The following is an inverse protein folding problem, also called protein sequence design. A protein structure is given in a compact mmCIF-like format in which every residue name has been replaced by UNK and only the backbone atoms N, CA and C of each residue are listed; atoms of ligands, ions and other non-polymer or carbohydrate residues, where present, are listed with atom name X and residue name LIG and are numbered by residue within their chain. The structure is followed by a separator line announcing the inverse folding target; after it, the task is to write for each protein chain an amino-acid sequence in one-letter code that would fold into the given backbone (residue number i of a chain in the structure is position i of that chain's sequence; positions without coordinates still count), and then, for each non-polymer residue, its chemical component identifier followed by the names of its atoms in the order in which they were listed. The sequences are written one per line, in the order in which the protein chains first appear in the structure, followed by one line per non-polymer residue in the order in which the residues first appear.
data_IF_860575937236
#
_entry.id   IF_860575937236
#
_cell.length_a   1.000
_cell.length_b   1.000
_cell.length_c   1.000
_cell.angle_alpha   90.00
_cell.angle_beta   90.00
_cell.angle_gamma   90.00
#
_symmetry.space_group_name_H-M   'P 1'
#
loop_
_entity.id
_entity.type
_entity.pdbx_description
1 polymer ?
#
# COMPACT_ATOMS: atom_id res chain seq x y z
N UNK A 1 38.57 7.82 55.98
CA UNK A 1 38.18 7.79 54.65
C UNK A 1 38.98 6.72 53.83
N UNK A 2 38.49 5.72 53.21
CA UNK A 2 39.51 5.04 52.11
C UNK A 2 38.43 5.00 51.03
N UNK A 3 39.60 4.06 49.80
CA UNK A 3 38.18 4.13 48.88
C UNK A 3 38.10 2.80 48.61
N UNK A 4 36.75 2.31 48.66
CA UNK A 4 35.82 1.52 48.74
C UNK A 4 36.73 -0.07 47.14
N UNK A 5 37.59 0.67 46.46
CA UNK A 5 38.25 -0.41 45.41
C UNK A 5 39.54 -1.04 45.97
N UNK A 6 40.05 0.18 46.43
CA UNK A 6 42.00 -0.52 46.61
C UNK A 6 41.89 -0.12 47.84
N UNK A 7 41.20 0.74 48.53
CA UNK A 7 41.51 0.47 50.34
C UNK A 7 42.56 1.28 50.59
N UNK A 8 43.08 2.41 49.68
CA UNK A 8 43.90 3.47 50.11
C UNK A 8 43.14 4.33 51.05
N UNK A 9 44.25 5.24 51.79
CA UNK A 9 43.55 6.57 52.65
C UNK A 9 43.44 7.60 51.87
N UNK A 10 42.19 8.15 51.40
CA UNK A 10 41.78 9.30 51.01
C UNK A 10 41.46 10.36 52.17
N UNK A 11 42.25 10.34 52.96
CA UNK A 11 42.53 11.75 53.88
C UNK A 11 43.43 12.54 52.83
N UNK A 12 43.12 14.09 52.76
CA UNK A 12 44.28 14.95 51.79
C UNK A 12 44.41 14.41 50.59
N UNK A 13 43.34 13.62 50.39
CA UNK A 13 43.14 13.73 48.67
C UNK A 13 42.29 13.57 47.71
N UNK A 14 41.87 14.06 46.55
CA UNK A 14 40.64 14.28 45.91
C UNK A 14 40.01 12.68 45.93
N UNK A 15 38.84 12.77 46.16
CA UNK A 15 37.83 11.57 45.86
C UNK A 15 36.51 12.03 45.35
N UNK A 16 35.73 11.11 44.85
CA UNK A 16 34.25 10.68 44.57
C UNK A 16 33.80 10.06 45.51
N UNK A 17 32.38 10.28 45.91
CA UNK A 17 31.07 9.88 46.79
C UNK A 17 30.29 9.09 45.37
N UNK A 18 30.06 8.16 45.23
CA UNK A 18 28.96 7.66 44.75
C UNK A 18 28.39 6.22 45.43
N UNK A 19 27.11 6.10 45.23
CA UNK A 19 26.01 5.31 46.07
C UNK A 19 26.80 5.17 47.51
N UNK A 20 26.79 6.17 48.30
CA UNK A 20 27.22 6.09 49.85
C UNK A 20 28.86 5.56 49.63
N UNK A 21 29.14 5.68 48.62
CA UNK A 21 31.07 5.04 48.58
C UNK A 21 31.80 5.51 48.05
N UNK A 22 33.09 5.63 48.65
CA UNK A 22 34.10 6.90 48.90
C UNK A 22 35.02 5.98 47.37
N UNK A 23 35.25 6.72 46.17
CA UNK A 23 36.60 6.27 45.09
C UNK A 23 37.64 7.14 45.13
N UNK A 24 38.82 6.43 45.39
CA UNK A 24 39.67 7.27 44.59
C UNK A 24 39.87 7.85 43.23
N UNK A 25 39.91 8.78 42.78
CA UNK A 25 39.57 9.21 41.31
C UNK A 25 39.90 8.48 40.75
N UNK A 26 41.49 7.36 40.67
CA UNK A 26 41.76 6.06 39.46
C UNK A 26 40.49 5.09 39.39
N UNK A 27 39.85 5.03 40.78
CA UNK A 27 39.63 3.49 41.06
C UNK A 27 37.67 4.09 40.38
N UNK A 28 37.18 5.32 40.36
CA UNK A 28 36.18 5.72 40.04
C UNK A 28 36.41 5.92 38.37
N UNK A 29 37.06 6.14 38.01
CA UNK A 29 37.45 6.00 36.52
C UNK A 29 37.50 4.75 35.87
N UNK A 30 38.16 4.10 36.32
CA UNK A 30 38.26 2.35 36.33
C UNK A 30 36.94 2.09 35.85
N UNK A 31 35.87 2.66 36.92
CA UNK A 31 34.85 1.80 37.11
C UNK A 31 33.76 2.41 35.94
N UNK A 32 33.39 3.63 36.28
CA UNK A 32 32.22 4.66 36.16
C UNK A 32 32.75 5.77 35.05
N UNK A 33 34.16 5.75 34.70
CA UNK A 33 34.20 6.51 33.82
C UNK A 33 33.83 6.94 32.11
N UNK A 34 33.14 7.98 32.33
CA UNK A 34 32.76 7.91 30.51
C UNK A 34 33.94 8.18 29.78
N UNK A 35 33.66 7.37 28.60
CA UNK A 35 34.44 7.37 27.18
C UNK A 35 34.68 8.16 26.47
N UNK A 36 34.84 9.41 25.92
CA UNK A 36 34.36 10.02 24.69
C UNK A 36 34.49 8.83 23.46
N UNK A 37 33.50 8.93 22.81
CA UNK A 37 33.26 7.73 21.23
C UNK A 37 33.91 8.44 20.40
N UNK A 38 34.40 9.82 19.97
CA UNK A 38 34.85 10.25 18.93
C UNK A 38 36.85 9.86 19.33
N UNK A 39 37.04 10.46 20.27
CA UNK A 39 38.56 10.44 20.64
C UNK A 39 39.25 9.62 21.42
N UNK A 40 38.46 8.44 21.97
CA UNK A 40 38.52 7.10 22.78
C UNK A 40 39.31 7.80 24.31
N UNK A 41 39.17 8.80 24.80
CA UNK A 41 39.44 9.30 25.96
C UNK A 41 38.65 9.49 27.09
N UNK A 42 38.78 9.18 28.00
CA UNK A 42 38.24 9.66 29.64
C UNK A 42 37.78 11.14 29.19
N UNK A 43 36.64 11.47 29.54
CA UNK A 43 35.75 12.58 29.96
C UNK A 43 36.04 12.72 31.76
N UNK A 44 37.06 14.01 31.77
CA UNK A 44 37.31 14.33 33.05
C UNK A 44 36.06 14.74 34.06
N UNK A 45 36.23 13.92 35.31
CA UNK A 45 35.17 14.57 36.45
C UNK A 45 34.81 15.94 36.34
N UNK A 46 33.41 16.21 36.49
CA UNK A 46 32.96 17.69 36.55
C UNK A 46 33.23 18.61 35.05
N UNK A 47 33.59 17.77 34.43
CA UNK A 47 33.54 18.39 32.89
C UNK A 47 31.99 18.25 32.15
N UNK A 48 31.09 19.32 31.76
CA UNK A 48 30.26 19.10 30.68
C UNK A 48 30.28 18.12 29.74
N UNK A 49 29.39 17.44 29.36
CA UNK A 49 29.61 15.88 28.05
C UNK A 49 28.43 16.50 27.60
N UNK A 50 28.35 15.67 26.43
CA UNK A 50 27.46 15.46 25.41
C UNK A 50 26.60 13.88 25.76
N UNK A 51 25.43 12.83 25.85
CA UNK A 51 25.31 12.07 25.55
C UNK A 51 23.80 11.86 25.06
N UNK A 52 24.31 10.96 24.54
CA UNK A 52 23.00 9.96 23.65
C UNK A 52 22.90 8.46 24.19
N UNK A 53 21.68 8.07 24.69
CA UNK A 53 22.23 6.88 24.99
C UNK A 53 23.10 6.38 25.73
N UNK A 54 23.63 4.94 25.93
CA UNK A 54 24.69 4.88 26.29
C UNK A 54 26.70 5.47 25.86
N UNK A 55 25.72 6.39 24.90
CA UNK A 55 27.63 6.84 24.12
C UNK A 55 27.73 8.67 24.55
N UNK A 56 28.92 8.39 24.73
CA UNK A 56 29.13 9.88 25.61
C UNK A 56 30.42 10.83 24.76
N UNK A 57 30.23 12.17 24.60
CA UNK A 57 31.28 13.01 23.92
C UNK A 57 32.14 14.02 24.63
N UNK A 58 33.16 14.32 24.52
CA UNK A 58 33.31 15.84 25.16
C UNK A 58 32.94 16.55 24.04
N UNK A 59 32.44 17.85 25.11
CA UNK A 59 31.65 19.44 24.11
C UNK A 59 32.52 19.80 23.08
N UNK A 60 33.64 19.18 22.88
CA UNK A 60 34.60 20.17 22.02
C UNK A 60 34.62 17.92 20.83
N UNK A 61 34.30 17.19 20.87
CA UNK A 61 34.34 16.16 20.01
C UNK A 61 32.97 16.15 19.75
N UNK A 62 31.48 16.67 20.64
CA UNK A 62 30.23 16.57 19.52
C UNK A 62 30.06 17.64 18.41
N UNK A 63 30.28 17.04 17.59
CA UNK A 63 30.14 18.17 16.24
C UNK A 63 29.84 17.47 15.08
N UNK A 64 29.43 18.48 14.08
CA UNK A 64 28.61 18.08 13.00
C UNK A 64 29.14 16.83 12.14
N UNK A 65 28.51 16.28 11.50
CA UNK A 65 29.15 15.13 10.99
C UNK A 65 29.53 15.45 9.19
N UNK A 66 29.13 16.66 8.76
CA UNK A 66 28.92 17.22 7.78
C UNK A 66 29.86 18.54 7.69
N UNK A 67 29.60 19.49 8.38
CA UNK A 67 30.51 21.04 8.80
C UNK A 67 31.48 21.00 9.94
N UNK A 68 31.63 19.96 10.58
CA UNK A 68 32.56 19.89 12.16
C UNK A 68 32.16 21.45 12.98
N UNK A 69 30.87 21.83 12.67
CA UNK A 69 30.90 22.94 13.72
C UNK A 69 30.26 22.11 15.08
N UNK A 70 30.44 22.86 16.47
CA UNK A 70 30.29 22.47 17.56
C UNK A 70 28.84 22.74 17.84
N UNK A 71 28.27 20.99 17.93
CA UNK A 71 26.60 21.16 18.23
C UNK A 71 26.14 21.09 19.97
N UNK A 72 25.28 22.93 19.58
CA UNK A 72 24.74 22.80 20.55
C UNK A 72 22.80 22.56 20.88
N UNK A 73 22.63 22.06 19.09
CA UNK A 73 21.58 21.52 19.22
C UNK A 73 21.51 20.47 18.12
N UNK A 74 21.09 19.55 17.70
CA UNK A 74 21.64 18.47 16.74
C UNK A 74 20.15 17.40 16.21
N UNK A 75 20.78 17.04 15.25
CA UNK A 75 19.48 15.86 14.84
C UNK A 75 20.27 14.58 14.06
N UNK A 76 19.54 13.55 14.25
CA UNK A 76 20.16 12.08 14.36
C UNK A 76 19.49 11.91 12.55
N UNK A 77 20.67 11.98 11.67
CA UNK A 77 20.21 11.33 10.38
C UNK A 77 20.23 9.93 10.46
N UNK A 78 19.90 9.33 9.36
CA UNK A 78 19.10 7.85 9.18
C UNK A 78 20.22 7.09 9.36
N UNK A 79 21.46 7.29 8.87
CA UNK A 79 23.34 7.09 9.04
C UNK A 79 23.38 7.14 10.81
N UNK A 80 22.70 7.12 11.63
CA UNK A 80 22.87 7.48 13.14
C UNK A 80 23.98 8.86 13.55
N UNK A 81 24.62 9.34 12.61
CA UNK A 81 25.22 10.06 12.58
C UNK A 81 24.24 11.64 13.03
N UNK A 82 24.81 12.96 13.90
CA UNK A 82 24.54 13.93 14.24
C UNK A 82 25.29 15.17 13.46
N UNK A 83 24.30 16.04 13.23
CA UNK A 83 23.98 16.80 12.26
C UNK A 83 23.85 18.24 12.51
N UNK A 84 23.74 19.52 12.74
CA UNK A 84 23.29 20.40 13.05
C UNK A 84 21.88 20.55 11.83
N UNK A 85 21.06 21.38 12.17
CA UNK A 85 20.05 21.98 11.45
C UNK A 85 20.06 21.98 10.21
N UNK A 86 20.78 23.17 9.75
CA UNK A 86 21.39 23.22 8.51
C UNK A 86 21.82 22.29 7.58
N UNK A 87 22.94 21.25 8.17
CA UNK A 87 23.11 19.87 7.26
C UNK A 87 22.46 18.83 6.99
N UNK A 88 21.45 18.85 8.04
CA UNK A 88 20.82 18.02 8.48
C UNK A 88 19.42 17.90 7.36
N UNK A 89 18.68 19.26 7.33
CA UNK A 89 18.07 19.70 6.11
C UNK A 89 18.73 19.59 4.70
N UNK A 90 19.75 19.91 4.47
CA UNK A 90 20.38 19.96 3.19
C UNK A 90 20.60 18.27 2.86
N UNK A 91 20.73 17.36 3.68
CA UNK A 91 21.00 16.53 3.58
C UNK A 91 19.54 14.96 3.18
N UNK A 92 18.86 15.26 4.43
CA UNK A 92 17.47 14.95 4.13
C UNK A 92 16.32 15.60 4.48
N UNK A 93 16.27 16.73 4.22
CA UNK A 93 15.28 18.37 3.88
C UNK A 93 14.50 17.64 2.60
N UNK A 94 13.26 18.56 2.69
CA UNK A 94 12.52 18.35 1.46
C UNK A 94 13.12 18.80 -0.08
N UNK A 95 13.46 18.27 -0.65
CA UNK A 95 14.36 18.52 -1.70
C UNK A 95 13.04 18.94 -3.27
N UNK A 96 12.89 20.54 -3.90
CA UNK A 96 12.46 21.14 -5.00
C UNK A 96 11.85 19.95 -5.82
N UNK A 97 10.83 19.49 -6.28
CA UNK A 97 11.07 17.98 -7.34
C UNK A 97 10.87 18.43 -8.63
N UNK A 98 11.41 19.57 -9.39
CA UNK A 98 12.08 20.63 -10.38
C UNK A 98 13.01 20.40 -10.41
N UNK A 99 14.23 21.12 -9.04
CA UNK A 99 15.36 21.16 -9.38
C UNK A 99 16.82 20.79 -8.32
N UNK A 100 15.94 19.73 -7.85
CA UNK A 100 16.51 18.76 -6.45
C UNK A 100 16.99 19.75 -5.60
N UNK A 101 17.40 21.05 -5.81
CA UNK A 101 18.00 21.46 -4.27
C UNK A 101 17.07 21.48 -3.08
N UNK A 102 17.39 21.49 -2.29
CA UNK A 102 17.21 21.60 -0.43
C UNK A 102 16.40 22.79 -0.78
N UNK A 103 14.53 22.80 -0.04
CA UNK A 103 13.81 23.91 0.15
C UNK A 103 13.92 24.87 1.39
N UNK A 104 14.65 25.38 1.51
CA UNK A 104 15.41 26.22 2.75
C UNK A 104 14.46 27.28 2.71
N UNK A 105 13.52 27.15 3.85
CA UNK A 105 12.70 29.20 3.95
C UNK A 105 13.54 29.56 4.97
N UNK A 106 14.21 30.56 5.20
CA UNK A 106 14.59 31.31 6.51
C UNK A 106 13.59 32.60 6.49
N UNK A 107 12.65 32.15 7.72
CA UNK A 107 12.27 33.19 8.45
C UNK A 107 13.30 34.03 9.05
N UNK A 108 14.04 34.98 9.40
CA UNK A 108 14.47 35.45 10.29
C UNK A 108 14.27 36.62 11.30
N UNK A 109 13.76 36.00 12.43
CA UNK A 109 12.86 36.96 13.25
C UNK A 109 14.01 37.35 14.42
N UNK A 110 14.09 38.65 14.36
CA UNK A 110 15.02 39.61 14.93
C UNK A 110 14.60 40.02 16.50
N UNK A 111 14.77 39.96 17.65
CA UNK A 111 14.55 40.28 18.59
C UNK A 111 15.04 40.81 19.67
N UNK A 112 15.42 41.93 20.23
CA UNK A 112 16.27 43.13 21.20
C UNK A 112 15.50 43.19 22.78
N UNK A 113 15.91 42.29 23.94
CA UNK A 113 15.72 42.55 25.04
C UNK A 113 16.68 43.17 25.77
N UNK A 114 16.25 43.29 26.79
CA UNK A 114 17.52 44.00 27.82
C UNK A 114 18.10 43.20 29.12
N UNK A 115 17.34 41.89 28.93
CA UNK A 115 18.26 40.94 29.73
C UNK A 115 17.67 39.57 28.87
N UNK A 116 19.12 38.48 28.80
CA UNK A 116 18.63 37.51 28.34
C UNK A 116 17.56 36.51 28.77
N UNK A 117 16.77 36.37 29.70
CA UNK A 117 15.96 35.95 30.43
C UNK A 117 15.15 36.07 29.65
N UNK A 118 14.68 37.17 29.32
CA UNK A 118 13.69 37.77 28.52
C UNK A 118 13.39 37.41 27.22
N UNK A 119 14.73 37.29 26.18
CA UNK A 119 14.40 36.49 25.33
C UNK A 119 14.45 34.86 24.77
N UNK A 120 14.62 34.15 25.94
CA UNK A 120 14.54 32.69 26.54
C UNK A 120 13.15 32.46 26.34
N UNK A 121 12.30 33.40 27.54
CA UNK A 121 10.91 33.23 27.56
C UNK A 121 10.09 33.76 26.05
N UNK A 122 10.44 34.75 25.68
CA UNK A 122 9.87 34.92 24.60
C UNK A 122 10.23 33.73 23.47
N UNK A 123 10.97 33.20 23.39
CA UNK A 123 11.84 31.98 22.25
C UNK A 123 10.52 31.16 22.64
N UNK A 124 10.10 30.87 23.93
CA UNK A 124 9.75 29.75 24.56
C UNK A 124 8.28 29.78 23.94
N UNK A 125 7.94 31.33 24.53
CA UNK A 125 6.46 31.70 23.96
C UNK A 125 5.78 31.49 22.60
N UNK A 126 6.99 31.54 21.82
CA UNK A 126 6.65 31.88 20.21
C UNK A 126 6.69 30.22 20.15
N UNK A 127 7.76 29.31 20.09
CA UNK A 127 7.79 27.69 19.92
C UNK A 127 6.45 26.92 20.57
N UNK A 128 5.72 27.15 21.97
CA UNK A 128 4.50 26.97 22.55
C UNK A 128 3.54 27.28 21.21
N UNK A 129 3.64 29.13 21.27
CA UNK A 129 2.36 29.53 19.88
C UNK A 129 2.14 28.50 18.38
N UNK A 130 3.15 28.37 18.03
CA UNK A 130 3.69 27.48 16.74
C UNK A 130 3.03 26.13 17.22
N UNK A 131 3.44 25.68 18.70
CA UNK A 131 3.11 24.32 18.35
C UNK A 131 1.51 23.94 18.70
N UNK A 132 1.22 25.10 19.55
CA UNK A 132 -0.37 25.12 19.70
C UNK A 132 -1.12 25.15 18.29
N UNK A 133 -0.86 26.09 17.17
CA UNK A 133 -0.95 26.52 15.79
C UNK A 133 -1.09 25.05 14.95
N UNK A 134 -0.21 24.62 14.79
CA UNK A 134 -0.02 23.34 14.16
C UNK A 134 -0.35 22.18 14.31
N UNK A 135 -0.85 21.52 13.93
CA UNK A 135 -1.36 19.95 13.95
C UNK A 135 -1.11 19.01 12.70
N UNK A 136 -0.69 17.87 13.15
CA UNK A 136 -0.47 17.03 11.96
C UNK A 136 -0.89 16.04 11.95
N UNK A 137 -1.88 15.53 10.87
CA UNK A 137 -2.33 14.67 10.18
C UNK A 137 -1.39 13.41 9.42
N UNK A 138 -1.76 12.43 9.47
CA UNK A 138 -1.08 11.28 9.31
C UNK A 138 -1.92 10.04 8.23
N UNK A 139 -1.60 9.61 7.38
CA UNK A 139 -1.90 8.48 6.83
C UNK A 139 -0.88 7.88 6.20
N UNK A 140 -1.36 6.31 6.56
CA UNK A 140 -0.20 5.33 6.80
C UNK A 140 -1.30 4.17 5.83
N UNK A 141 -0.23 3.29 5.15
CA UNK A 141 -0.87 2.54 4.40
C UNK A 141 -1.29 2.65 2.82
N UNK A 142 -0.82 3.79 2.67
CA UNK A 142 -1.82 4.48 1.21
C UNK A 142 -1.30 4.16 0.04
N UNK A 143 -1.50 2.65 -0.17
CA UNK A 143 -1.12 1.95 -1.50
C UNK A 143 -1.33 2.64 -2.75
N UNK A 144 -2.91 3.16 -2.71
CA UNK A 144 -3.20 4.09 -3.83
C UNK A 144 -2.03 5.41 -4.51
N UNK A 145 -1.06 5.74 -3.50
CA UNK A 145 -0.10 6.52 -4.13
C UNK A 145 0.57 6.05 -5.13
N UNK A 146 0.71 4.92 -5.54
CA UNK A 146 0.82 4.41 -6.70
C UNK A 146 0.69 4.63 -8.33
N UNK A 147 -0.50 5.04 -8.31
CA UNK A 147 -1.43 5.56 -9.20
C UNK A 147 -1.08 7.05 -9.44
N UNK A 148 -0.67 8.05 -8.67
CA UNK A 148 -0.35 9.28 -8.07
C UNK A 148 0.41 9.47 -9.22
N UNK A 149 0.07 10.33 -10.47
CA UNK A 149 1.23 10.68 -11.69
C UNK A 149 1.55 11.85 -10.98
N UNK A 150 3.45 12.74 -11.47
CA UNK A 150 3.78 14.01 -11.45
C UNK A 150 2.62 15.02 -10.90
N UNK A 151 1.40 14.83 -12.30
CA UNK A 151 0.51 15.89 -12.40
C UNK A 151 -0.12 16.31 -11.35
N UNK A 152 -0.73 15.01 -10.66
CA UNK A 152 -1.38 14.82 -9.52
C UNK A 152 -0.74 15.56 -8.40
N UNK A 153 0.69 14.90 -8.35
CA UNK A 153 0.91 15.33 -7.25
C UNK A 153 1.27 17.19 -6.98
N UNK A 154 1.53 17.98 -8.53
CA UNK A 154 2.10 18.82 -8.16
C UNK A 154 0.71 19.63 -7.92
N UNK A 155 -0.41 19.14 -8.69
CA UNK A 155 -1.63 19.94 -8.46
C UNK A 155 -2.11 19.58 -6.68
N UNK A 156 -1.73 18.77 -6.01
CA UNK A 156 -2.18 18.54 -4.77
C UNK A 156 -1.57 19.76 -3.41
N UNK A 157 0.29 19.26 -3.95
CA UNK A 157 1.61 20.20 -3.37
C UNK A 157 0.55 21.90 -3.67
N UNK A 158 0.30 21.93 -4.79
CA UNK A 158 -0.36 23.61 -5.26
C UNK A 158 -1.36 23.81 -4.09
N UNK A 159 -2.39 22.69 -4.00
CA UNK A 159 -3.60 23.00 -2.96
C UNK A 159 -2.83 23.23 -1.98
N UNK A 160 -2.30 22.19 -1.73
CA UNK A 160 -1.64 22.57 0.13
C UNK A 160 -1.33 23.69 0.43
N UNK A 161 -0.25 24.52 -0.20
CA UNK A 161 0.68 25.55 -0.47
C UNK A 161 -0.44 26.39 0.18
N UNK A 162 -0.92 26.74 -1.00
CA UNK A 162 -2.61 27.65 -1.48
C UNK A 162 -3.59 27.94 0.22
N UNK A 163 -3.67 26.66 1.22
CA UNK A 163 -3.97 26.86 1.91
C UNK A 163 -3.32 26.61 3.25
N UNK A 164 -1.54 27.10 3.31
CA UNK A 164 -0.70 27.35 4.29
C UNK A 164 -0.99 25.90 5.17
N UNK A 165 -0.73 24.92 4.26
CA UNK A 165 -0.97 22.90 4.54
C UNK A 165 0.59 22.96 3.97
N UNK A 166 1.31 21.90 4.95
CA UNK A 166 2.83 21.69 4.80
C UNK A 166 2.56 20.07 4.27
N UNK A 167 3.04 19.51 2.90
CA UNK A 167 2.73 17.87 2.93
C UNK A 167 3.24 17.59 2.58
N UNK A 168 3.85 16.50 3.71
CA UNK A 168 5.01 15.46 3.05
C UNK A 168 4.60 14.17 2.43
N UNK A 169 5.13 13.74 1.28
CA UNK A 169 4.29 12.22 0.66
C UNK A 169 5.88 11.39 0.81
N UNK A 170 5.75 10.15 1.18
CA UNK A 170 7.26 9.29 1.18
C UNK A 170 6.13 8.08 0.26
N UNK A 171 6.85 7.71 -0.89
CA UNK A 171 6.01 6.71 -2.01
C UNK A 171 6.43 5.70 -1.49
N UNK A 172 7.67 5.78 -0.79
CA UNK A 172 8.47 3.80 -0.36
C UNK A 172 7.58 3.46 1.02
N UNK A 173 7.24 4.77 2.12
CA UNK A 173 6.37 4.08 3.30
C UNK A 173 4.66 3.86 2.72
N UNK A 174 4.46 4.13 1.66
CA UNK A 174 2.99 4.72 1.51
C UNK A 174 2.58 5.47 2.11
N UNK A 175 3.04 6.81 2.75
CA UNK A 175 2.90 7.39 3.78
C UNK A 175 2.85 9.04 3.43
N UNK A 176 1.83 9.85 3.71
CA UNK A 176 1.34 10.99 3.68
C UNK A 176 1.22 11.88 4.76
N UNK A 177 2.09 13.20 5.15
CA UNK A 177 1.50 14.06 6.19
C UNK A 177 1.00 15.04 6.03
N UNK A 178 0.07 15.84 6.97
CA UNK A 178 -0.26 17.24 6.53
C UNK A 178 0.11 17.59 7.62
N UNK A 179 0.86 18.56 7.83
CA UNK A 179 1.15 19.84 9.05
C UNK A 179 0.39 21.22 8.62
N UNK A 180 -0.22 21.41 9.43
CA UNK A 180 -1.09 22.75 8.99
C UNK A 180 -1.73 23.26 10.53
N UNK A 181 -3.17 24.15 9.93
CA UNK A 181 -4.18 24.24 11.20
C UNK A 181 -4.88 23.28 10.90
N UNK A 182 -5.62 22.98 11.98
CA UNK A 182 -6.85 21.55 11.99
C UNK A 182 -7.71 21.78 10.45
N UNK A 183 -8.76 22.88 10.42
CA UNK A 183 -9.74 23.28 9.39
C UNK A 183 -8.92 22.66 8.43
N UNK A 184 -7.76 23.25 7.83
CA UNK A 184 -7.18 23.45 6.39
C UNK A 184 -6.54 22.08 6.03
N UNK A 185 -6.02 21.44 6.86
CA UNK A 185 -5.47 19.88 7.12
C UNK A 185 -6.63 18.67 6.70
N UNK A 186 -7.50 19.22 7.86
CA UNK A 186 -9.02 18.10 7.01
C UNK A 186 -9.78 18.25 5.37
N UNK A 187 -9.59 19.50 5.15
CA UNK A 187 -10.01 20.08 3.43
C UNK A 187 -9.02 19.42 3.09
N UNK A 188 -7.95 19.46 2.96
CA UNK A 188 -6.78 18.95 2.18
C UNK A 188 -6.80 17.38 1.90
N UNK A 189 -6.92 17.00 3.31
CA UNK A 189 -6.70 15.37 3.35
C UNK A 189 -8.73 14.84 2.33
N UNK A 190 -9.24 15.53 2.93
CA UNK A 190 -10.69 15.72 1.44
C UNK A 190 -10.12 15.42 0.05
N UNK A 191 -9.36 16.56 -0.46
CA UNK A 191 -8.77 17.21 -1.44
C UNK A 191 -7.87 15.87 -2.34
N UNK A 192 -7.17 15.15 -1.37
CA UNK A 192 -6.40 14.13 -1.39
C UNK A 192 -7.13 12.95 -1.66
N UNK A 193 -8.52 12.82 -0.93
CA UNK A 193 -9.16 11.42 -1.17
C UNK A 193 -9.82 11.60 -2.37
N UNK A 194 -10.55 12.95 -3.00
CA UNK A 194 -11.16 13.38 -4.49
C UNK A 194 -9.85 13.41 -5.57
N UNK A 195 -9.10 13.39 -5.44
CA UNK A 195 -7.92 13.30 -6.25
C UNK A 195 -7.70 11.84 -6.86
N UNK A 196 -7.53 11.19 -5.36
CA UNK A 196 -7.22 9.61 -5.58
C UNK A 196 -8.33 8.92 -6.20
N UNK A 197 -9.71 9.55 -6.04
CA UNK A 197 -10.37 8.75 -6.26
C UNK A 197 -10.80 8.92 -8.18
N UNK A 198 -10.27 9.93 -8.15
CA UNK A 198 -10.32 10.44 -9.85
C UNK A 198 -9.47 9.50 -10.89
N UNK A 199 -8.06 9.58 -10.16
CA UNK A 199 -6.90 8.98 -10.83
C UNK A 199 -7.39 7.29 -10.56
N UNK A 200 -8.39 6.72 -9.42
CA UNK A 200 -8.55 5.14 -9.57
C UNK A 200 -9.45 5.53 -10.91
N UNK A 201 -10.34 6.51 -10.93
CA UNK A 201 -11.63 6.52 -12.48
C UNK A 201 -11.11 6.36 -13.76
N UNK A 202 -9.92 7.15 -13.75
CA UNK A 202 -9.52 7.54 -14.86
C UNK A 202 -8.43 5.97 -15.26
N UNK A 203 -8.07 5.69 -14.52
CA UNK A 203 -7.12 4.30 -14.55
C UNK A 203 -7.92 3.30 -15.36
N UNK A 204 -9.09 3.20 -14.65
CA UNK A 204 -10.38 2.41 -14.96
C UNK A 204 -10.80 2.50 -16.11
N UNK A 205 -10.66 3.58 -16.36
CA UNK A 205 -11.42 3.99 -17.80
C UNK A 205 -10.29 3.82 -18.85
N UNK A 206 -9.02 3.99 -18.54
CA UNK A 206 -8.23 3.38 -19.50
C UNK A 206 -8.14 1.79 -19.90
N UNK A 207 -8.45 0.88 -18.68
CA UNK A 207 -8.17 -0.42 -19.00
C UNK A 207 -9.60 -0.85 -19.74
N UNK A 208 -10.93 -0.13 -19.78
CA UNK A 208 -11.98 -0.59 -20.55
C UNK A 208 -11.73 -0.01 -21.73
N UNK A 209 -11.58 0.91 -21.93
CA UNK A 209 -11.23 1.24 -23.35
C UNK A 209 -9.74 0.67 -24.45
N UNK A 210 -8.73 0.23 -23.50
CA UNK A 210 -7.65 -1.01 -24.09
C UNK A 210 -9.08 -2.34 -24.80
N UNK A 211 -9.73 -3.08 -24.03
CA UNK A 211 -10.48 -4.14 -24.42
C UNK A 211 -11.79 -3.88 -25.27
N UNK A 212 -12.34 -2.35 -24.68
CA UNK A 212 -13.46 -2.37 -25.83
C UNK A 212 -13.34 -1.10 -26.80
N UNK A 213 -13.95 -1.49 -28.17
CA UNK A 213 -13.82 -0.56 -28.93
C UNK A 213 -15.10 -0.37 -29.33
N UNK A 214 -15.63 1.28 -29.08
CA UNK A 214 -16.64 1.61 -30.24
C UNK A 214 -16.31 2.02 -31.13
N UNK A 215 -16.77 1.57 -32.16
CA UNK A 215 -17.22 2.47 -33.74
C UNK A 215 -18.49 2.46 -34.42
N UNK A 216 -18.40 3.34 -34.98
CA UNK A 216 -19.47 4.67 -35.92
C UNK A 216 -19.23 3.75 -37.59
N UNK A 217 -20.40 3.65 -37.92
CA UNK A 217 -20.60 3.22 -39.28
C UNK A 217 -19.91 4.57 -40.26
N UNK A 218 -19.38 4.13 -41.19
CA UNK A 218 -18.93 4.87 -42.40
C UNK A 218 -20.14 4.45 -43.61
N UNK A 219 -20.59 5.83 -43.71
CA UNK A 219 -21.94 6.07 -44.95
C UNK A 219 -22.57 4.85 -45.06
N UNK A 220 -23.26 4.08 -45.57
CA UNK A 220 -24.35 3.22 -45.89
C UNK A 220 -24.16 1.74 -46.26
N UNK A 221 -22.51 1.38 -45.83
CA UNK A 221 -21.63 0.39 -46.66
C UNK A 221 -21.34 -0.21 -44.73
N UNK A 222 -21.70 -1.70 -45.15
CA UNK A 222 -20.66 -2.49 -44.15
C UNK A 222 -19.79 -2.13 -43.32
N UNK A 223 -18.97 -0.69 -43.63
CA UNK A 223 -17.24 -0.22 -43.28
C UNK A 223 -17.48 0.29 -42.15
N UNK A 224 -16.54 0.15 -40.60
CA UNK A 224 -16.49 0.63 -39.36
C UNK A 224 -15.02 1.48 -39.02
N UNK A 225 -15.44 2.19 -38.33
CA UNK A 225 -14.23 3.09 -38.51
C UNK A 225 -14.57 3.19 -36.24
N UNK A 226 -13.06 3.20 -35.62
CA UNK A 226 -13.10 3.77 -34.38
C UNK A 226 -12.73 4.31 -33.99
N UNK A 227 -13.91 4.77 -32.69
CA UNK A 227 -13.22 6.23 -31.89
C UNK A 227 -12.06 6.61 -31.68
N UNK A 228 -11.70 7.41 -31.71
CA UNK A 228 -10.21 7.85 -31.16
C UNK A 228 -10.01 7.38 -29.83
N UNK A 229 -8.62 6.47 -28.94
CA UNK A 229 -8.66 6.31 -27.89
C UNK A 229 -9.17 6.98 -26.43
N UNK A 230 -9.48 8.79 -26.62
CA UNK A 230 -9.86 9.94 -25.66
C UNK A 230 -11.68 9.21 -25.71
N UNK A 231 -11.99 9.44 -26.74
CA UNK A 231 -13.94 9.51 -27.56
C UNK A 231 -13.93 8.31 -26.83
N UNK A 232 -13.72 6.56 -27.18
CA UNK A 232 -13.79 5.75 -26.78
C UNK A 232 -13.80 5.07 -24.91
N UNK A 233 -12.74 6.14 -24.37
CA UNK A 233 -12.68 6.14 -22.97
C UNK A 233 -14.63 6.93 -22.26
N UNK A 234 -14.22 7.63 -22.94
CA UNK A 234 -15.49 8.93 -22.30
C UNK A 234 -17.17 8.33 -22.64
N UNK A 235 -17.15 7.43 -24.25
CA UNK A 235 -18.17 6.70 -24.40
C UNK A 235 -18.97 5.42 -23.53
N UNK A 236 -17.46 4.84 -22.95
CA UNK A 236 -17.43 3.97 -22.21
C UNK A 236 -17.73 3.92 -21.13
N UNK A 237 -17.05 5.09 -20.74
CA UNK A 237 -17.33 5.57 -19.28
C UNK A 237 -19.10 6.36 -18.79
N UNK A 238 -19.88 6.68 -19.91
CA UNK A 238 -21.23 6.89 -20.33
C UNK A 238 -21.86 6.31 -19.90
N UNK A 239 -21.75 4.65 -20.71
CA UNK A 239 -22.64 3.72 -21.07
C UNK A 239 -22.53 2.80 -19.88
N UNK A 240 -21.03 2.28 -19.26
CA UNK A 240 -21.35 1.18 -18.34
C UNK A 240 -21.05 2.11 -17.03
N UNK A 241 -20.78 3.09 -16.79
CA UNK A 241 -20.40 3.40 -15.27
C UNK A 241 -21.48 4.79 -14.64
N UNK A 242 -21.78 5.56 -15.38
CA UNK A 242 -23.18 6.40 -15.44
C UNK A 242 -24.38 5.94 -16.29
N UNK A 243 -24.48 5.24 -16.89
CA UNK A 243 -25.79 4.23 -17.77
C UNK A 243 -26.45 5.55 -18.35
N UNK A 244 -25.62 6.40 -18.56
CA UNK A 244 -26.19 6.95 -19.60
C UNK A 244 -27.11 6.71 -20.49
N UNK A 245 -28.78 7.54 -21.41
CA UNK A 245 -28.98 7.25 -22.58
C UNK A 245 -28.44 8.06 -22.99
N UNK A 246 -27.59 9.27 -23.34
CA UNK A 246 -27.16 9.74 -24.09
C UNK A 246 -26.13 10.91 -23.64
N UNK A 247 -24.26 10.92 -24.33
CA UNK A 247 -23.67 11.66 -24.44
C UNK A 247 -23.48 12.39 -25.03
N UNK A 248 -22.72 13.20 -24.60
CA UNK A 248 -21.79 14.82 -26.26
C UNK A 248 -20.30 13.98 -25.55
N UNK A 249 -19.83 13.29 -27.24
CA UNK A 249 -18.22 13.83 -27.03
C UNK A 249 -17.58 14.50 -27.95
N UNK A 250 -16.60 14.76 -27.79
CA UNK A 250 -15.86 16.03 -28.48
C UNK A 250 -14.40 15.51 -28.82
N UNK A 251 -14.05 15.72 -30.21
CA UNK A 251 -13.27 14.76 -30.74
C UNK A 251 -12.00 15.51 -30.25
N UNK A 252 -10.65 15.26 -30.91
CA UNK A 252 -9.08 16.15 -30.64
C UNK A 252 -9.56 17.60 -31.67
N UNK A 253 -10.27 17.35 -32.84
CA UNK A 253 -10.31 18.83 -33.95
C UNK A 253 -11.34 19.54 -32.78
N UNK A 254 -11.94 19.79 -32.06
CA UNK A 254 -12.94 19.90 -31.18
C UNK A 254 -14.33 20.21 -32.23
N UNK A 255 -14.68 19.05 -32.83
CA UNK A 255 -15.93 18.91 -33.15
C UNK A 255 -16.27 17.59 -32.40
N UNK A 256 -18.10 17.89 -32.51
CA UNK A 256 -18.71 17.29 -31.10
C UNK A 256 -19.77 16.29 -31.93
N UNK A 257 -19.82 15.36 -31.33
CA UNK A 257 -21.05 14.21 -31.68
C UNK A 257 -22.03 14.09 -30.77
N UNK A 258 -23.11 13.43 -30.58
CA UNK A 258 -24.35 13.17 -29.50
C UNK A 258 -24.25 11.81 -29.96
N UNK A 259 -24.17 11.12 -29.01
CA UNK A 259 -24.62 9.05 -28.82
C UNK A 259 -25.38 9.37 -27.95
N UNK A 260 -26.51 8.70 -28.87
CA UNK A 260 -27.78 8.12 -28.05
C UNK A 260 -27.69 6.37 -28.19
N UNK A 261 -27.11 5.89 -26.69
CA UNK A 261 -27.30 4.56 -26.12
C UNK A 261 -28.38 3.85 -26.74
N UNK A 262 -29.43 4.36 -26.55
CA UNK A 262 -30.74 3.58 -26.88
C UNK A 262 -31.13 3.65 -28.17
N UNK A 263 -30.95 3.61 -28.99
CA UNK A 263 -30.80 3.74 -30.38
C UNK A 263 -29.91 3.31 -31.14
N UNK A 264 -28.66 3.14 -29.97
CA UNK A 264 -27.26 2.93 -31.08
C UNK A 264 -26.57 3.99 -32.07
N UNK A 265 -27.01 5.20 -32.09
CA UNK A 265 -26.76 5.58 -32.78
C UNK A 265 -26.07 6.96 -32.65
N UNK A 266 -24.98 7.87 -33.38
CA UNK A 266 -24.48 9.10 -32.94
C UNK A 266 -24.92 10.22 -34.03
N UNK A 267 -25.33 11.42 -33.87
CA UNK A 267 -25.42 12.51 -34.51
C UNK A 267 -24.12 13.44 -34.70
N UNK A 268 -23.41 13.40 -35.93
CA UNK A 268 -22.54 14.38 -36.37
C UNK A 268 -22.83 15.26 -37.64
N UNK A 269 -22.72 16.46 -37.11
CA UNK A 269 -22.92 17.18 -38.08
C UNK A 269 -24.25 16.85 -38.97
N UNK A 270 -25.30 16.67 -38.39
CA UNK A 270 -26.31 16.75 -38.75
C UNK A 270 -27.03 15.16 -39.75
N UNK A 271 -26.20 14.18 -39.72
CA UNK A 271 -25.86 12.92 -40.43
C UNK A 271 -25.92 11.96 -38.88
N UNK A 272 -26.91 11.35 -38.72
CA UNK A 272 -27.31 10.12 -38.25
C UNK A 272 -26.33 8.89 -38.48
N UNK A 273 -24.86 8.45 -37.79
CA UNK A 273 -24.34 6.83 -38.14
C UNK A 273 -24.85 5.88 -36.99
N UNK A 274 -24.91 4.60 -37.38
CA UNK A 274 -24.86 3.41 -36.37
C UNK A 274 -23.72 3.51 -35.38
N UNK A 275 -23.94 2.90 -34.28
CA UNK A 275 -22.44 2.67 -33.14
C UNK A 275 -22.48 1.46 -32.78
N UNK A 276 -21.74 0.81 -32.76
CA UNK A 276 -21.40 -0.29 -32.21
C UNK A 276 -20.38 -0.98 -30.73
N UNK A 277 -20.55 -1.33 -30.17
CA UNK A 277 -19.36 -1.81 -28.96
C UNK A 277 -18.98 -3.42 -29.53
N UNK A 278 -17.94 -2.71 -29.77
CA UNK A 278 -16.99 -4.20 -29.78
C UNK A 278 -15.65 -5.03 -28.28
N UNK A 279 -15.76 -5.63 -28.13
CA UNK A 279 -15.32 -6.64 -27.63
C UNK A 279 -13.87 -7.11 -28.29
N UNK A 280 -12.58 -6.46 -28.25
CA UNK A 280 -11.33 -7.08 -28.66
C UNK A 280 -11.06 -7.86 -28.29
N UNK A 281 -11.40 -8.68 -26.96
CA UNK A 281 -11.19 -9.89 -26.69
C UNK A 281 -12.44 -10.87 -26.33
N UNK A 282 -11.91 -12.16 -26.71
CA UNK A 282 -13.08 -13.06 -26.88
C UNK A 282 -13.31 -13.68 -25.71
N UNK A 283 -12.98 -13.12 -24.32
CA UNK A 283 -13.22 -13.33 -23.12
C UNK A 283 -12.82 -11.53 -22.45
N UNK A 284 -14.02 -11.67 -21.29
CA UNK A 284 -13.74 -10.37 -20.86
C UNK A 284 -13.30 -9.93 -19.71
N UNK A 285 -12.41 -9.42 -19.52
CA UNK A 285 -11.26 -9.23 -18.10
C UNK A 285 -12.51 -8.64 -16.76
N UNK A 286 -12.17 -9.08 -15.82
CA UNK A 286 -13.54 -8.81 -14.51
C UNK A 286 -13.39 -7.11 -14.66
N UNK A 287 -14.91 -6.85 -14.82
CA UNK A 287 -14.85 -4.93 -14.63
C UNK A 287 -14.16 -4.03 -13.56
N UNK A 288 -14.09 -5.05 -12.63
CA UNK A 288 -13.46 -4.59 -11.16
C UNK A 288 -12.05 -4.40 -11.36
N UNK A 289 -11.19 -4.86 -12.63
CA UNK A 289 -9.72 -4.91 -12.31
C UNK A 289 -9.16 -3.56 -12.47
N UNK A 290 -8.17 -3.42 -11.47
CA UNK A 290 -6.63 -1.92 -11.86
C UNK A 290 -5.79 -2.07 -12.93
N UNK A 291 -5.39 -1.41 -13.10
CA UNK A 291 -4.36 -1.41 -14.14
C UNK A 291 -2.88 -1.96 -13.78
N UNK A 292 -2.68 -3.06 -14.61
CA UNK A 292 -0.99 -3.62 -14.26
C UNK A 292 0.13 -3.14 -15.87
N UNK A 293 0.99 -2.86 -14.87
CA UNK A 293 2.72 -2.65 -15.94
C UNK A 293 2.91 -3.70 -16.16
N UNK A 294 2.59 -5.00 -15.33
CA UNK A 294 2.79 -6.29 -15.17
C UNK A 294 1.89 -7.17 -15.57
N UNK A 295 2.47 -8.45 -15.83
CA UNK A 295 1.15 -9.44 -15.86
C UNK A 295 0.60 -9.97 -14.57
N UNK A 296 1.49 -9.43 -13.42
CA UNK A 296 0.34 -10.13 -11.82
C UNK A 296 0.59 -9.13 -11.17
N UNK A 297 -0.21 -8.68 -10.04
CA UNK A 297 -0.33 -7.61 -9.27
C UNK A 297 -1.29 -7.97 -7.69
N UNK A 298 -1.22 -7.43 -6.86
CA UNK A 298 -2.12 -7.76 -6.07
C UNK A 298 -2.54 -6.07 -5.54
N UNK A 299 -3.71 -6.19 -5.12
CA UNK A 299 -4.41 -4.72 -4.88
C UNK A 299 -5.00 -4.65 -3.75
N UNK A 300 -4.52 -3.96 -2.59
CA UNK A 300 -5.34 -3.57 -1.38
C UNK A 300 -6.51 -2.83 -1.94
N UNK A 301 -8.13 -3.63 -1.43
CA UNK A 301 -9.36 -2.92 -1.46
C UNK A 301 -9.11 -2.38 -0.27
N UNK A 302 -10.26 -1.06 -0.52
CA UNK A 302 -10.25 -0.15 0.89
C UNK A 302 -11.49 -0.79 1.30
N UNK A 303 -11.73 -0.72 2.48
CA UNK A 303 -13.30 -1.26 3.42
C UNK A 303 -14.18 -0.64 2.88
N UNK A 304 -14.44 0.32 2.47
CA UNK A 304 -15.20 1.43 2.06
C UNK A 304 -15.81 1.02 0.57
N UNK A 305 -15.16 0.24 -0.26
CA UNK A 305 -15.72 -0.40 -1.39
C UNK A 305 -17.00 -1.81 -1.30
N UNK A 306 -17.92 -1.33 -1.97
CA UNK A 306 -18.68 -2.56 -1.42
C UNK A 306 -18.32 -4.51 -2.43
N UNK A 307 -16.76 -4.11 -3.10
CA UNK A 307 -16.49 -4.86 -3.36
C UNK A 307 -15.42 -6.36 -2.19
N UNK A 308 -14.66 -5.12 -1.53
CA UNK A 308 -14.62 -5.45 0.12
C UNK A 308 -15.51 -6.22 0.73
N UNK A 309 -16.85 -5.66 1.22
CA UNK A 309 -18.02 -5.63 1.62
C UNK A 309 -18.08 -7.09 1.37
N UNK A 310 -18.46 -7.36 0.57
CA UNK A 310 -18.40 -8.45 -0.24
C UNK A 310 -17.98 -9.86 -0.63
N UNK A 311 -16.57 -9.82 -0.16
CA UNK A 311 -15.88 -10.76 0.00
C UNK A 311 -15.56 -10.48 1.87
N UNK A 312 -15.99 -9.82 2.85
CA UNK A 312 -15.58 -9.77 3.58
C UNK A 312 -17.09 -10.26 4.46
N UNK A 313 -18.57 -10.16 4.02
CA UNK A 313 -19.62 -10.89 4.29
C UNK A 313 -19.17 -12.82 4.39
N UNK A 314 -18.67 -12.90 3.01
CA UNK A 314 -19.14 -14.48 2.57
C UNK A 314 -17.46 -15.08 3.39
N UNK A 315 -16.71 -14.01 4.13
CA UNK A 315 -15.91 -14.47 4.88
C UNK A 315 -16.25 -14.91 6.35
N UNK A 316 -16.86 -13.73 6.82
CA UNK A 316 -17.72 -13.82 7.98
C UNK A 316 -19.11 -14.72 8.38
N UNK A 317 -20.05 -15.25 7.15
CA UNK A 317 -20.33 -16.61 7.59
C UNK A 317 -20.14 -17.64 8.32
N UNK A 318 -19.16 -17.91 8.08
CA UNK A 318 -17.99 -19.26 8.71
C UNK A 318 -16.75 -18.46 9.47
N UNK A 319 -16.47 -17.50 9.56
CA UNK A 319 -15.41 -17.18 10.89
C UNK A 319 -15.66 -16.01 12.05
N UNK A 320 -17.05 -15.35 11.50
CA UNK A 320 -17.16 -14.80 12.74
C UNK A 320 -16.86 -15.49 14.03
N UNK A 321 -16.04 -14.36 14.82
CA UNK A 321 -15.29 -14.70 16.02
C UNK A 321 -14.52 -15.61 16.10
N UNK A 322 -13.83 -16.58 15.08
CA UNK A 322 -12.55 -17.13 15.18
C UNK A 322 -11.22 -15.96 14.26
N UNK A 323 -11.58 -15.03 14.00
CA UNK A 323 -10.75 -14.34 13.88
C UNK A 323 -10.92 -13.06 14.67
N UNK A 324 -9.96 -11.67 14.67
CA UNK A 324 -9.99 -10.50 15.66
C UNK A 324 -9.85 -9.33 14.87
N UNK A 325 -9.02 -9.33 13.67
CA UNK A 325 -8.68 -8.14 13.00
C UNK A 325 -8.37 -8.65 11.23
N UNK A 326 -9.17 -8.02 10.52
CA UNK A 326 -8.86 -8.46 8.90
C UNK A 326 -7.95 -7.59 8.45
N UNK A 327 -6.34 -7.63 8.32
CA UNK A 327 -5.82 -6.63 7.70
C UNK A 327 -5.35 -6.62 6.34
N UNK A 328 -5.93 -7.29 5.45
CA UNK A 328 -6.75 -6.92 4.25
C UNK A 328 -7.01 -7.71 3.60
N UNK A 329 -7.90 -7.28 2.46
CA UNK A 329 -8.18 -8.06 1.28
C UNK A 329 -7.86 -7.66 -0.04
N UNK A 330 -6.93 -8.18 -0.54
CA UNK A 330 -6.12 -7.69 -1.33
C UNK A 330 -6.80 -8.60 -2.73
N UNK A 331 -7.47 -7.96 -3.90
CA UNK A 331 -7.62 -8.55 -5.30
C UNK A 331 -6.07 -8.74 -5.80
N UNK A 332 -6.38 -10.53 -6.70
CA UNK A 332 -5.96 -10.98 -7.21
C UNK A 332 -5.50 -10.60 -8.55
N UNK A 333 -4.94 -9.96 -9.29
CA UNK A 333 -5.32 -9.63 -10.41
C UNK A 333 -3.78 -10.58 -11.16
N UNK A 334 -3.62 -11.49 -12.21
CA UNK A 334 -3.05 -12.52 -13.02
C UNK A 334 -3.76 -12.61 -14.19
N UNK A 335 -3.05 -11.73 -15.53
CA UNK A 335 -3.83 -11.89 -16.31
C UNK A 335 -3.76 -12.65 -17.40
N UNK A 336 -2.34 -13.27 -17.50
CA UNK A 336 -2.15 -14.77 -17.63
C UNK A 336 -3.09 -15.88 -17.49
N UNK A 337 -2.98 -15.94 -15.88
CA UNK A 337 -3.76 -17.01 -15.29
C UNK A 337 -4.87 -16.74 -15.33
N UNK A 338 -5.99 -15.90 -15.27
CA UNK A 338 -7.15 -15.46 -15.35
C UNK A 338 -7.70 -15.82 -17.04
N UNK A 339 -6.95 -15.17 -18.03
CA UNK A 339 -6.96 -16.30 -19.52
C UNK A 339 -7.28 -17.40 -19.76
N UNK A 340 -6.48 -17.76 -18.69
CA UNK A 340 -7.03 -19.56 -19.20
C UNK A 340 -7.79 -20.52 -18.35
N UNK A 341 -8.35 -19.52 -17.32
CA UNK A 341 -9.65 -19.98 -16.09
C UNK A 341 -10.87 -19.27 -17.05
N UNK A 342 -10.56 -18.63 -17.79
CA UNK A 342 -11.96 -17.48 -18.50
C UNK A 342 -11.90 -18.65 -19.86
N UNK A 343 -11.48 -19.23 -20.41
CA UNK A 343 -11.49 -20.08 -21.77
C UNK A 343 -11.78 -21.36 -21.25
N UNK A 344 -11.42 -21.71 -19.82
CA UNK A 344 -11.40 -23.43 -18.97
C UNK A 344 -13.26 -23.17 -18.95
N UNK A 345 -13.45 -22.24 -18.08
CA UNK A 345 -14.80 -21.77 -17.95
C UNK A 345 -15.98 -21.74 -18.89
N UNK A 346 -15.68 -20.68 -20.13
CA UNK A 346 -16.27 -20.90 -21.09
C UNK A 346 -16.62 -21.92 -21.81
N UNK A 347 -15.40 -22.80 -22.35
CA UNK A 347 -15.89 -24.17 -22.58
C UNK A 347 -16.74 -25.07 -21.71
N UNK A 348 -16.47 -24.96 -20.59
CA UNK A 348 -16.72 -25.97 -19.63
C UNK A 348 -18.50 -25.98 -19.43
N UNK A 349 -18.79 -24.43 -19.22
CA UNK A 349 -20.52 -24.09 -19.55
C UNK A 349 -20.99 -24.17 -20.83
N UNK A 350 -20.20 -24.37 -21.94
CA UNK A 350 -20.86 -24.46 -23.15
C UNK A 350 -20.98 -26.09 -23.50
N UNK A 351 -20.29 -27.08 -22.21
CA UNK A 351 -20.40 -28.71 -22.59
C UNK A 351 -21.08 -28.96 -21.63
N UNK A 352 -21.31 -28.48 -20.42
CA UNK A 352 -22.50 -28.44 -19.56
C UNK A 352 -23.79 -27.79 -19.50
N UNK A 353 -24.04 -26.33 -20.64
CA UNK A 353 -25.10 -25.70 -20.32
C UNK A 353 -25.45 -25.60 -19.47
N UNK A 354 -24.77 -24.73 -17.86
CA UNK A 354 -25.31 -24.80 -16.79
C UNK A 354 -23.64 -24.01 -16.34
N UNK A 355 -24.02 -23.13 -15.45
CA UNK A 355 -23.00 -22.37 -14.46
C UNK A 355 -22.39 -23.14 -13.44
N UNK A 356 -21.06 -24.08 -13.26
CA UNK A 356 -20.81 -24.63 -12.57
C UNK A 356 -19.50 -23.90 -11.59
N UNK A 357 -19.22 -22.89 -11.95
CA UNK A 357 -18.62 -21.63 -11.15
C UNK A 357 -18.57 -21.43 -9.51
N UNK A 358 -17.80 -21.86 -8.56
CA UNK A 358 -18.16 -21.53 -7.19
C UNK A 358 -17.25 -20.74 -6.51
N UNK A 359 -17.28 -20.07 -5.76
CA UNK A 359 -16.75 -19.50 -5.08
C UNK A 359 -16.08 -20.38 -3.34
N UNK A 360 -14.80 -20.73 -3.45
CA UNK A 360 -14.49 -21.77 -2.56
C UNK A 360 -13.72 -20.72 -2.02
N UNK A 361 -13.16 -21.14 -0.79
CA UNK A 361 -11.59 -20.59 -0.12
C UNK A 361 -10.58 -22.16 0.20
N UNK A 362 -9.69 -21.36 0.04
CA UNK A 362 -8.00 -22.26 0.22
C UNK A 362 -7.09 -21.59 1.27
N UNK A 363 -7.04 -22.34 2.48
CA UNK A 363 -6.00 -21.63 3.70
C UNK A 363 -4.56 -22.08 3.38
N UNK A 364 -3.62 -21.48 2.91
CA UNK A 364 -2.10 -21.19 2.78
C UNK A 364 -1.13 -20.71 3.60
N UNK A 365 0.31 -20.98 3.86
CA UNK A 365 0.84 -20.21 4.29
C UNK A 365 1.60 -19.08 3.14
N UNK A 366 2.05 -18.28 4.01
CA UNK A 366 2.80 -16.73 3.26
C UNK A 366 3.39 -17.48 2.11
N UNK A 367 4.32 -18.34 1.63
CA UNK A 367 5.32 -19.14 0.91
C UNK A 367 4.98 -19.29 -0.43
N UNK A 368 3.88 -20.20 -0.14
CA UNK A 368 2.29 -20.76 -0.34
C UNK A 368 1.90 -19.51 -1.08
N UNK A 369 1.48 -18.59 -0.66
CA UNK A 369 0.50 -17.75 -1.33
C UNK A 369 1.17 -16.10 -2.43
N UNK A 370 2.19 -16.73 -2.30
CA UNK A 370 3.56 -15.96 -3.17
C UNK A 370 3.47 -16.60 -4.42
N UNK A 371 3.96 -17.84 -4.28
CA UNK A 371 3.53 -18.87 -5.28
C UNK A 371 1.91 -18.80 -5.91
N UNK A 372 1.62 -19.31 -5.34
CA UNK A 372 0.01 -19.10 -6.32
C UNK A 372 -0.26 -17.89 -6.86
N UNK A 373 0.32 -16.58 -6.41
CA UNK A 373 -0.22 -15.35 -7.30
C UNK A 373 0.26 -15.50 -8.25
N UNK A 374 1.94 -15.89 -8.51
CA UNK A 374 2.39 -15.86 -9.63
C UNK A 374 1.96 -17.18 -10.53
N UNK A 375 2.02 -18.44 -10.10
CA UNK A 375 2.09 -19.59 -10.67
C UNK A 375 1.01 -20.54 -10.88
N UNK A 376 -0.45 -19.74 -9.84
CA UNK A 376 -1.43 -20.19 -9.75
C UNK A 376 -1.25 -21.18 -9.20
N UNK A 377 -2.71 -22.67 -8.73
CA UNK A 377 -2.64 -23.68 -8.14
C UNK A 377 -1.81 -24.46 -8.96
N UNK A 378 -1.06 -25.24 -8.33
CA UNK A 378 0.00 -26.13 -9.04
C UNK A 378 -0.75 -27.47 -8.48
N UNK A 379 -0.75 -28.18 -9.61
CA UNK A 379 -1.43 -29.95 -8.72
C UNK A 379 -0.33 -30.68 -8.73
N UNK A 380 1.01 -30.34 -8.59
CA UNK A 380 2.51 -31.40 -8.45
C UNK A 380 2.61 -30.83 -6.72
N UNK A 381 1.60 -30.08 -6.03
CA UNK A 381 1.79 -30.09 -4.76
C UNK A 381 0.80 -30.76 -4.14
N UNK A 382 -0.04 -31.61 -4.64
CA UNK A 382 -1.30 -32.61 -4.44
C UNK A 382 -0.65 -33.41 -2.73
N UNK A 383 -0.90 -33.70 -2.05
CA UNK A 383 -0.88 -34.41 -1.23
C UNK A 383 -0.01 -33.63 0.16
N UNK A 384 0.33 -32.80 0.35
CA UNK A 384 1.05 -31.86 1.22
C UNK A 384 -0.32 -32.29 2.56
N UNK A 385 -0.67 -31.80 2.58
CA UNK A 385 -1.99 -31.60 3.53
C UNK A 385 -2.67 -32.71 3.28
N UNK A 386 -2.76 -34.35 3.02
CA UNK A 386 -3.74 -35.19 2.64
C UNK A 386 -3.96 -34.97 0.86
N UNK A 387 -4.91 -36.49 0.61
CA UNK A 387 -5.44 -36.65 -0.54
C UNK A 387 -6.45 -37.57 -0.39
N UNK A 388 -7.30 -37.13 1.18
CA UNK A 388 -8.71 -38.25 0.82
C UNK A 388 -9.71 -38.64 0.06
N UNK A 389 -10.04 -37.03 -0.78
CA UNK A 389 -10.71 -37.36 -1.98
C UNK A 389 -10.66 -36.96 -3.19
N UNK A 390 -8.64 -37.04 -3.14
CA UNK A 390 -8.32 -37.27 -4.92
C UNK A 390 -6.62 -36.53 -4.73
N UNK A 391 -6.00 -36.57 -5.34
CA UNK A 391 -4.54 -36.28 -5.52
C UNK A 391 -4.88 -35.00 -6.46
N UNK A 392 -5.36 -33.88 -5.53
CA UNK A 392 -5.52 -32.53 -6.64
C UNK A 392 -5.70 -31.61 -5.53
N UNK A 393 -5.99 -30.41 -5.99
CA UNK A 393 -6.33 -29.17 -5.33
C UNK A 393 -7.32 -28.85 -4.51
N UNK A 394 -7.45 -28.82 -3.09
CA UNK A 394 -8.81 -28.74 -2.49
C UNK A 394 -8.96 -27.20 -2.08
N UNK A 395 -10.33 -26.96 -2.20
CA UNK A 395 -11.40 -26.09 -1.98
C UNK A 395 -12.59 -26.33 -1.12
N UNK A 396 -12.46 -25.59 0.07
CA UNK A 396 -13.29 -25.54 0.54
C UNK A 396 -14.41 -24.56 0.89
N UNK A 397 -15.91 -25.02 0.90
CA UNK A 397 -17.42 -24.21 1.27
C UNK A 397 -17.43 -23.00 2.22
N UNK A 398 -16.81 -23.74 3.07
CA UNK A 398 -16.47 -22.90 4.92
C UNK A 398 -15.12 -22.54 4.93
N UNK A 399 -15.13 -20.84 4.98
CA UNK A 399 -13.71 -20.73 5.67
C UNK A 399 -12.85 -20.81 6.82
N UNK A 400 -13.67 -21.19 7.87
CA UNK A 400 -13.36 -21.82 8.99
C UNK A 400 -12.65 -22.99 8.96
N UNK A 401 -12.87 -24.27 8.04
CA UNK A 401 -12.48 -25.65 7.41
C UNK A 401 -11.20 -25.24 6.64
N UNK A 402 -11.06 -23.87 5.68
CA UNK A 402 -9.85 -23.61 5.28
C UNK A 402 -8.96 -23.00 6.32
N UNK A 403 -9.08 -22.28 7.30
CA UNK A 403 -8.32 -21.76 8.30
C UNK A 403 -7.71 -22.54 9.06
N UNK A 404 -8.27 -24.11 9.09
CA UNK A 404 -6.94 -25.25 9.80
C UNK A 404 -5.56 -25.68 9.06
N UNK A 405 -5.87 -25.24 7.54
CA UNK A 405 -4.46 -24.92 6.52
C UNK A 405 -3.40 -23.65 6.40
N UNK A 406 -4.12 -22.85 7.19
CA UNK A 406 -2.88 -21.75 7.49
C UNK A 406 -2.18 -21.64 8.83
N UNK A 407 -1.55 -21.09 8.96
CA UNK A 407 -0.03 -20.96 9.70
C UNK A 407 0.25 -19.32 9.56
N UNK A 408 0.33 -18.76 11.19
CA UNK A 408 1.03 -17.58 10.90
C UNK A 408 2.43 -17.74 10.80
N UNK A 409 2.11 -16.29 9.94
CA UNK A 409 3.17 -15.70 9.13
C UNK A 409 4.35 -14.99 9.97
N UNK A 410 5.45 -14.03 10.09
CA UNK A 410 6.31 -13.19 11.08
C UNK A 410 5.60 -12.30 11.31
N UNK A 411 4.65 -11.28 10.49
CA UNK A 411 3.43 -10.80 10.82
C UNK A 411 2.61 -11.00 12.40
N UNK A 412 2.22 -12.51 12.53
CA UNK A 412 1.68 -12.94 13.10
C UNK A 412 0.20 -12.98 12.23
N UNK A 413 0.01 -13.08 11.19
CA UNK A 413 -1.25 -13.06 9.93
C UNK A 413 -1.52 -14.20 9.39
N UNK A 414 -2.28 -14.83 9.66
CA UNK A 414 -3.04 -15.91 8.80
C UNK A 414 -3.60 -15.47 7.36
N UNK A 415 -3.01 -16.50 5.88
CA UNK A 415 -3.37 -15.99 4.62
C UNK A 415 -4.33 -17.06 4.15
N UNK A 416 -5.62 -16.75 3.66
CA UNK A 416 -6.51 -17.21 2.60
C UNK A 416 -6.83 -16.58 1.59
N UNK A 417 -7.31 -17.67 0.36
CA UNK A 417 -7.45 -17.76 -0.69
C UNK A 417 -8.86 -17.41 -0.29
N UNK A 418 -10.11 -16.84 -1.56
CA UNK A 418 -11.01 -16.65 -1.96
C UNK A 418 -10.84 -17.13 -3.34
N UNK A 419 -11.52 -17.83 -3.56
CA UNK A 419 -10.88 -19.04 -5.18
C UNK A 419 -12.29 -19.15 -6.30
N UNK A 420 -12.08 -18.56 -7.15
CA UNK A 420 -13.29 -18.84 -8.77
C UNK A 420 -12.92 -20.31 -8.92
N UNK A 421 -13.76 -21.33 -8.67
CA UNK A 421 -13.12 -22.57 -8.95
C UNK A 421 -14.50 -23.33 -9.94
N UNK A 422 -14.16 -24.16 -10.61
CA UNK A 422 -14.40 -24.72 -12.12
C UNK A 422 -15.10 -26.37 -11.71
N UNK A 423 -16.38 -26.18 -10.85
CA UNK A 423 -16.65 -27.60 -9.90
C UNK A 423 -17.20 -28.62 -11.33
N UNK A 424 -17.78 -28.19 -12.01
CA UNK A 424 -18.13 -28.86 -13.40
C UNK A 424 -18.98 -29.94 -12.47
N UNK A 425 -19.22 -31.07 -13.18
CA UNK A 425 -19.92 -32.58 -12.75
C UNK A 425 -19.29 -33.03 -11.49
N UNK A 426 -19.78 -32.90 -10.51
CA UNK A 426 -18.36 -33.42 -9.21
C UNK A 426 -19.13 -35.14 -8.97
N UNK A 427 -18.12 -35.43 -8.27
CA UNK A 427 -18.34 -37.03 -8.04
C UNK A 427 -17.78 -37.61 -6.04
N UNK A 428 -18.39 -38.47 -5.94
CA UNK A 428 -17.48 -38.45 -4.51
C UNK A 428 -16.09 -39.08 -4.56
N UNK A 429 -15.46 -38.54 -4.11
CA UNK A 429 -13.97 -38.49 -4.37
C UNK A 429 -13.34 -39.59 -3.65
N UNK A 430 -11.73 -40.46 -3.74
CA UNK A 430 -11.66 -40.86 -2.67
C UNK A 430 -9.61 -41.02 -3.02
N UNK A 431 -8.77 -41.78 -2.67
CA UNK A 431 -7.57 -40.99 -2.16
C UNK A 431 -6.69 -41.54 -2.99
N UNK A 432 -7.13 -42.93 -4.01
CA UNK A 432 -6.40 -43.05 -5.26
C UNK A 432 -6.30 -42.31 -6.71
N UNK A 433 -7.59 -41.59 -6.61
CA UNK A 433 -8.07 -41.04 -7.90
C UNK A 433 -6.83 -39.44 -8.22
N UNK A 434 -6.28 -39.99 -9.59
CA UNK A 434 -5.31 -38.71 -9.51
C UNK A 434 -5.83 -37.66 -11.18
N UNK A 435 -7.32 -38.28 -11.58
CA UNK A 435 -8.22 -37.58 -12.06
C UNK A 435 -9.75 -38.18 -11.92
N UNK A 436 -10.51 -37.34 -12.49
CA UNK A 436 -12.07 -37.81 -11.62
C UNK A 436 -12.37 -39.11 -13.21
N UNK A 437 -13.50 -39.61 -12.84
CA UNK A 437 -13.74 -40.61 -13.50
C UNK A 437 -14.39 -39.87 -15.14
N UNK A 438 -14.67 -40.66 -16.17
CA UNK A 438 -15.04 -40.54 -17.25
C UNK A 438 -16.59 -39.48 -17.23
N UNK A 439 -16.73 -38.16 -17.31
CA UNK A 439 -17.90 -37.48 -17.19
C UNK A 439 -18.35 -36.61 -16.34
N UNK A 440 -16.99 -36.88 -15.38
CA UNK A 440 -16.92 -36.01 -14.18
C UNK A 440 -15.69 -34.88 -14.23
N UNK A 441 -15.97 -33.58 -13.55
CA UNK A 441 -14.56 -32.38 -14.19
C UNK A 441 -14.35 -32.28 -12.47
N UNK A 442 -14.63 -32.61 -11.42
CA UNK A 442 -14.16 -33.03 -9.75
C UNK A 442 -14.46 -33.78 -9.16
N UNK A 443 -13.56 -34.11 -7.66
CA UNK A 443 -14.25 -34.84 -6.70
C UNK A 443 -14.46 -34.16 -5.51
N UNK A 444 -15.44 -34.57 -4.54
CA UNK A 444 -16.15 -34.26 -3.97
C UNK A 444 -16.21 -34.75 -2.57
N UNK A 445 -16.51 -34.13 -1.38
CA UNK A 445 -17.13 -35.21 0.08
C UNK A 445 -18.58 -35.24 0.33
N UNK A 446 -18.92 -34.31 -0.17
CA UNK A 446 -20.78 -34.28 -0.07
C UNK A 446 -21.29 -32.41 -0.51
N UNK A 447 -20.41 -32.15 -1.44
CA UNK A 447 -20.42 -30.98 -1.85
C UNK A 447 -20.02 -29.51 -0.68
N UNK A 448 -18.59 -30.12 0.02
CA UNK A 448 -18.18 -29.03 1.13
C UNK A 448 -16.80 -28.59 0.91
N UNK A 449 -16.26 -29.96 0.23
CA UNK A 449 -14.85 -29.56 -0.70
C UNK A 449 -14.78 -30.02 -1.15
N UNK A 450 -14.26 -29.38 -2.18
CA UNK A 450 -13.88 -29.40 -3.97
C UNK A 450 -12.65 -30.12 -4.01
N UNK A 451 -12.42 -31.07 -5.12
CA UNK A 451 -11.13 -31.55 -5.39
C UNK A 451 -10.80 -31.24 -7.21
N UNK A 452 -9.85 -30.40 -7.51
CA UNK A 452 -9.73 -30.67 -9.19
C UNK A 452 -8.45 -30.34 -9.37
N UNK A 453 -8.76 -30.95 -10.43
CA UNK A 453 -7.14 -32.02 -11.40
C UNK A 453 -6.65 -31.05 -12.27
N UNK A 454 -6.80 -30.07 -12.80
CA UNK A 454 -6.54 -29.38 -13.68
C UNK A 454 -6.31 -27.85 -13.43
N UNK A 455 -4.76 -27.14 -13.57
CA UNK A 455 -4.47 -26.17 -13.23
C UNK A 455 -5.09 -24.81 -13.71
N UNK A 456 -6.18 -24.56 -14.37
CA UNK A 456 -6.84 -23.70 -14.99
C UNK A 456 -8.51 -23.44 -14.64
N UNK A 457 -8.66 -24.89 -13.64
CA UNK A 457 -9.81 -25.17 -12.93
C UNK A 457 -10.14 -24.00 -11.61
N UNK A 458 -9.20 -23.41 -11.49
CA UNK A 458 -9.17 -22.63 -10.42
C UNK A 458 -8.14 -21.35 -10.77
N UNK A 459 -8.96 -19.78 -9.95
CA UNK A 459 -8.04 -19.03 -9.99
C UNK A 459 -8.34 -18.33 -8.74
N UNK A 460 -7.40 -17.87 -8.28
CA UNK A 460 -7.36 -17.24 -6.98
C UNK A 460 -7.51 -15.66 -7.16
N UNK A 461 -8.78 -15.12 -6.44
CA UNK A 461 -9.20 -13.69 -6.60
C UNK A 461 -9.42 -12.63 -5.63
N UNK A 462 -9.13 -13.03 -4.51
CA UNK A 462 -8.57 -12.49 -3.66
C UNK A 462 -7.68 -13.22 -2.69
N UNK A 463 -6.58 -12.73 -2.02
CA UNK A 463 -6.17 -12.83 -0.41
C UNK A 463 -6.61 -12.17 0.80
N UNK A 464 -6.54 -13.10 1.62
CA UNK A 464 -7.48 -12.27 3.34
C UNK A 464 -6.15 -12.61 4.21
N UNK A 465 -5.78 -11.95 4.67
CA UNK A 465 -4.54 -11.69 5.24
C UNK A 465 -5.67 -11.25 7.30
N UNK A 466 -5.38 -11.67 7.83
CA UNK A 466 -6.21 -11.38 9.26
C UNK A 466 -5.69 -12.33 9.98
N UNK A 467 -5.53 -11.65 11.57
CA UNK A 467 -5.33 -12.30 12.46
C UNK A 467 -6.10 -12.89 13.43
#
# INVERSE_FOLDING_TARGET
MSCSKCNVSLAGSECVEKDNKHFCINCYNSQFGKICTVCQTLIPIGNKFASYGEKYWHRLCFRCATCNESLTTYKIGDDGQHYCSTCYNEKYGPKCIVCQKAITIKLTLTFTAKQETNLKKCLSDIESHINICTQTKCRENEENLDIWTQQLILIFYKYCLDHDIWPMINFEQKKVILIGEKKSIDDADKYFLELTTQALKQTHLDIVSRNIVWKYQIDSSTSWESYSYKCNAEIEYAFTFKKLSLVNITNEQSETCIIDFNKKEEIFNSRIRNIQRQNLTSYSLPTNWQFQSINCCRFILSEHLEEYKNIKEKFDLTMLGNYTCIKSIERVQNQRWYKQYAAHRDAMNERLKEDTEKILFHGCNEDSANSIVEECFNRSYAGVNGTVYGQGVYFATNAKYSHSYTRLNQANEHCMFVVLVLVGKSIFGNSSMKVPPKGYDSTTDNNEIFVVYHDAQAYADYLIKYE
#
